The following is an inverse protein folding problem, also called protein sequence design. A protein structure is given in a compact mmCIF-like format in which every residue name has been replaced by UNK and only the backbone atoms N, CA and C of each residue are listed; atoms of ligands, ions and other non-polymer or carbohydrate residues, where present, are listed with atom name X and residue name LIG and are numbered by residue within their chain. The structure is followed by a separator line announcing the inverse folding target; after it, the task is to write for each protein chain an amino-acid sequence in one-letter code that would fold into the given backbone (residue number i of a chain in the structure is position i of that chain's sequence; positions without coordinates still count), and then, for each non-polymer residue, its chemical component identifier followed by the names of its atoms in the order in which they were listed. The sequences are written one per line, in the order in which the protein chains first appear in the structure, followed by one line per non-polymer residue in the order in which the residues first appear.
data_IF_483956854357
#
_entry.id   IF_483956854357
#
_cell.length_a   1.000
_cell.length_b   1.000
_cell.length_c   1.000
_cell.angle_alpha   90.00
_cell.angle_beta   90.00
_cell.angle_gamma   90.00
#
_symmetry.space_group_name_H-M   'P 1'
#
loop_
_entity.id
_entity.type
_entity.pdbx_description
1 polymer ?
#
# COMPACT_ATOMS: atom_id res chain seq x y z
N UNK A 1 -23.86 9.84 -9.30
CA UNK A 1 -23.46 8.75 -8.46
C UNK A 1 -21.88 8.55 -8.64
N UNK A 2 -21.44 8.77 -7.62
CA UNK A 2 -19.97 8.91 -7.92
C UNK A 2 -19.20 7.63 -7.68
N UNK A 3 -19.56 6.66 -7.45
CA UNK A 3 -19.07 5.31 -7.26
C UNK A 3 -19.78 3.88 -8.11
N UNK A 4 -18.58 3.33 -9.15
CA UNK A 4 -18.95 2.09 -9.73
C UNK A 4 -18.18 0.92 -8.85
N UNK A 5 -18.71 0.07 -8.50
CA UNK A 5 -18.36 -1.37 -8.35
C UNK A 5 -18.62 -2.17 -9.16
N UNK A 6 -17.68 -2.76 -9.54
CA UNK A 6 -17.38 -3.92 -10.78
C UNK A 6 -16.69 -5.23 -10.25
N UNK A 7 -17.71 -6.40 -9.89
CA UNK A 7 -17.37 -7.35 -9.62
C UNK A 7 -16.90 -8.38 -10.54
N UNK A 8 -15.41 -8.37 -10.46
CA UNK A 8 -14.81 -9.73 -11.38
C UNK A 8 -14.60 -10.57 -11.23
N UNK A 9 -15.29 -11.58 -10.30
CA UNK A 9 -15.56 -12.97 -9.84
C UNK A 9 -15.45 -13.69 -10.88
N UNK A 10 -15.01 -14.74 -11.10
CA UNK A 10 -14.81 -15.85 -11.98
C UNK A 10 -14.03 -15.04 -13.71
N UNK A 11 -13.73 -14.07 -13.26
CA UNK A 11 -13.31 -13.76 -14.64
C UNK A 11 -11.40 -13.56 -14.72
N UNK A 12 -10.56 -13.08 -15.49
CA UNK A 12 -9.32 -13.71 -15.32
C UNK A 12 -8.80 -12.36 -16.30
N UNK A 13 -9.10 -11.04 -15.88
CA UNK A 13 -8.92 -9.94 -16.30
C UNK A 13 -7.52 -9.97 -16.63
N UNK A 14 -6.95 -9.52 -18.04
CA UNK A 14 -5.32 -9.69 -18.48
C UNK A 14 -5.44 -8.11 -19.41
N UNK A 15 -4.85 -6.84 -18.66
CA UNK A 15 -4.63 -5.33 -19.29
C UNK A 15 -3.53 -5.66 -20.72
N UNK A 16 -3.17 -6.76 -20.64
CA UNK A 16 -2.39 -7.27 -22.11
C UNK A 16 -2.94 -7.48 -23.20
N UNK A 17 -4.30 -8.08 -23.10
CA UNK A 17 -4.94 -8.55 -23.83
C UNK A 17 -5.72 -7.36 -23.99
N UNK A 18 -6.24 -7.50 -25.76
CA UNK A 18 -6.51 -6.37 -26.89
C UNK A 18 -8.21 -5.88 -25.86
N UNK A 19 -8.82 -6.99 -25.71
CA UNK A 19 -10.42 -6.63 -25.81
C UNK A 19 -10.14 -6.42 -23.62
N UNK A 20 -9.03 -6.68 -23.05
CA UNK A 20 -9.52 -6.23 -22.11
C UNK A 20 -8.77 -4.71 -21.15
N UNK A 21 -8.25 -4.12 -22.49
CA UNK A 21 -7.21 -3.03 -22.50
C UNK A 21 -8.76 -1.86 -22.98
N UNK A 22 -9.29 -2.30 -23.99
CA UNK A 22 -10.20 -1.31 -24.08
C UNK A 22 -11.21 -1.23 -23.48
N UNK A 23 -11.83 -2.17 -22.75
CA UNK A 23 -12.77 -2.42 -21.32
C UNK A 23 -12.59 -1.26 -20.49
N UNK A 24 -11.23 -1.70 -20.68
CA UNK A 24 -10.49 -0.75 -18.52
C UNK A 24 -10.70 0.88 -19.77
N UNK A 25 -9.89 1.26 -20.55
CA UNK A 25 -9.90 2.20 -21.05
C UNK A 25 -11.35 2.64 -21.04
N UNK A 26 -12.11 2.28 -21.63
CA UNK A 26 -14.28 2.50 -22.00
C UNK A 26 -14.33 2.69 -19.89
N UNK A 27 -14.25 1.94 -19.30
CA UNK A 27 -14.65 2.25 -17.78
C UNK A 27 -13.87 3.46 -17.08
N UNK A 28 -12.69 3.97 -17.79
CA UNK A 28 -11.92 4.92 -17.28
C UNK A 28 -12.68 5.99 -17.94
N UNK A 29 -13.48 6.08 -19.02
CA UNK A 29 -13.81 7.30 -19.55
C UNK A 29 -14.76 8.28 -18.69
N UNK A 30 -14.56 9.24 -18.31
CA UNK A 30 -15.41 10.37 -17.70
C UNK A 30 -15.01 9.94 -16.17
N UNK A 31 -14.02 9.14 -15.75
CA UNK A 31 -13.54 8.61 -14.30
C UNK A 31 -12.25 9.73 -13.87
N UNK A 32 -12.61 9.86 -12.79
CA UNK A 32 -11.49 10.69 -12.02
C UNK A 32 -10.35 9.53 -11.22
N UNK A 33 -10.84 8.15 -11.02
CA UNK A 33 -10.27 7.51 -10.57
C UNK A 33 -10.63 5.91 -10.78
N UNK A 34 -9.75 5.24 -11.32
CA UNK A 34 -9.82 3.82 -11.27
C UNK A 34 -9.24 3.26 -9.84
N UNK A 35 -9.57 2.11 -9.62
CA UNK A 35 -8.76 1.22 -8.55
C UNK A 35 -8.58 -0.42 -8.77
N UNK A 36 -7.68 -0.78 -8.36
CA UNK A 36 -7.14 -2.30 -9.50
C UNK A 36 -7.12 -2.81 -8.03
N UNK A 37 -8.08 -3.69 -7.57
CA UNK A 37 -7.57 -4.84 -6.17
C UNK A 37 -8.07 -6.15 -7.05
N UNK A 38 -6.95 -6.45 -6.85
CA UNK A 38 -5.41 -6.28 -6.81
C UNK A 38 -4.60 -6.40 -7.97
N UNK A 39 -3.26 -5.92 -8.17
CA UNK A 39 -2.61 -5.75 -9.14
C UNK A 39 -2.01 -6.97 -10.09
N UNK A 40 -1.74 -8.22 -9.13
CA UNK A 40 -2.09 -9.43 -9.60
C UNK A 40 -3.14 -9.91 -10.48
N UNK A 41 -4.48 -9.43 -10.13
CA UNK A 41 -5.65 -9.84 -11.25
C UNK A 41 -5.45 -9.32 -12.48
N UNK A 42 -5.55 -8.50 -12.94
CA UNK A 42 -4.89 -7.62 -14.03
C UNK A 42 -4.35 -7.98 -15.06
N UNK A 43 -2.75 -9.38 -14.54
CA UNK A 43 -2.26 -9.57 -15.93
C UNK A 43 -1.26 -11.03 -15.07
N UNK A 44 -0.91 -12.06 -15.99
CA UNK A 44 -0.04 -12.52 -16.20
C UNK A 44 0.78 -12.90 -16.25
N UNK A 45 1.98 -11.93 -16.37
CA UNK A 45 3.19 -11.85 -16.10
C UNK A 45 3.82 -12.06 -14.96
N UNK A 46 4.87 -12.54 -14.94
CA UNK A 46 5.94 -12.46 -13.95
C UNK A 46 6.04 -11.06 -13.05
N UNK A 47 5.95 -11.06 -12.16
CA UNK A 47 5.86 -10.08 -10.81
C UNK A 47 7.35 -9.56 -11.06
N UNK A 48 8.39 -10.73 -10.76
CA UNK A 48 9.82 -10.67 -10.63
C UNK A 48 10.42 -9.78 -11.69
N UNK A 49 9.61 -9.99 -13.14
CA UNK A 49 10.43 -9.81 -14.49
C UNK A 49 10.77 -8.11 -14.58
N UNK A 50 11.06 -7.84 -14.91
CA UNK A 50 11.25 -5.79 -15.14
C UNK A 50 10.95 -5.53 -16.57
N UNK A 51 10.96 -6.34 -17.69
CA UNK A 51 10.77 -6.19 -18.66
C UNK A 51 9.15 -6.51 -18.70
N UNK A 52 8.37 -7.34 -18.37
CA UNK A 52 6.82 -7.65 -18.64
C UNK A 52 6.24 -6.57 -17.47
N UNK A 53 6.67 -6.46 -16.37
CA UNK A 53 6.32 -5.77 -15.53
C UNK A 53 6.06 -4.16 -15.88
N UNK A 54 7.03 -3.67 -16.59
CA UNK A 54 6.90 -2.65 -17.16
C UNK A 54 6.17 -2.05 -18.32
N UNK A 55 5.84 -3.31 -18.72
CA UNK A 55 4.55 -3.48 -20.09
C UNK A 55 3.31 -3.12 -19.32
N UNK A 56 3.75 -3.84 -18.33
CA UNK A 56 2.03 -3.76 -17.50
C UNK A 56 1.27 -2.10 -16.69
N UNK A 57 2.66 -1.49 -16.61
CA UNK A 57 2.61 -0.21 -16.00
C UNK A 57 2.13 0.73 -17.34
N UNK A 58 2.90 0.27 -18.55
CA UNK A 58 2.91 1.14 -19.79
C UNK A 58 1.59 1.44 -20.26
N UNK A 59 0.11 0.29 -19.76
CA UNK A 59 -0.23 -0.02 -20.84
C UNK A 59 -1.88 0.57 -19.23
N UNK A 60 -1.79 0.89 -18.17
CA UNK A 60 -1.90 1.60 -17.04
C UNK A 60 -2.05 3.12 -17.68
N UNK A 61 -0.54 3.38 -17.67
CA UNK A 61 -0.17 5.02 -18.03
C UNK A 61 -0.90 5.09 -19.18
N UNK A 62 -0.76 4.07 -20.54
CA UNK A 62 -1.56 4.81 -21.47
C UNK A 62 -3.53 5.18 -21.46
N UNK A 63 -4.21 4.15 -20.47
CA UNK A 63 -5.34 4.52 -19.91
C UNK A 63 -5.34 5.87 -19.61
N UNK A 64 -4.43 6.16 -18.33
CA UNK A 64 -3.96 7.59 -17.66
C UNK A 64 -4.75 8.60 -18.09
N UNK A 65 -3.36 8.44 -19.63
CA UNK A 65 -3.26 9.68 -20.41
C UNK A 65 -4.62 9.97 -21.64
N UNK A 66 -4.84 8.73 -22.26
CA UNK A 66 -6.14 9.16 -22.80
C UNK A 66 -7.34 9.40 -22.13
N UNK A 67 -7.37 9.10 -21.24
CA UNK A 67 -8.76 9.20 -20.52
C UNK A 67 -8.90 10.28 -19.31
N UNK A 68 -7.64 10.65 -19.06
CA UNK A 68 -7.41 11.73 -17.79
C UNK A 68 -7.62 11.07 -16.32
N UNK A 69 -7.70 10.29 -16.09
CA UNK A 69 -8.58 8.41 -15.22
C UNK A 69 -7.09 8.83 -14.63
N UNK A 70 -7.27 9.18 -13.24
CA UNK A 70 -5.85 8.48 -12.55
C UNK A 70 -5.64 7.02 -11.95
N UNK A 71 -5.15 6.11 -12.01
CA UNK A 71 -5.25 4.58 -11.70
C UNK A 71 -4.40 4.90 -10.29
N UNK A 72 -4.92 4.01 -9.33
CA UNK A 72 -4.22 3.44 -7.78
C UNK A 72 -4.76 1.82 -7.93
N UNK A 73 -3.68 0.89 -7.72
CA UNK A 73 -3.56 -0.66 -7.83
C UNK A 73 -3.06 -0.84 -6.55
N UNK A 74 -3.71 -1.89 -5.89
CA UNK A 74 -3.32 -2.17 -4.29
C UNK A 74 -2.53 -3.78 -5.00
N UNK A 75 -0.97 -3.55 -4.30
CA UNK A 75 0.08 -4.68 -3.93
C UNK A 75 -0.10 -5.03 -2.70
N UNK A 76 0.37 -6.36 -2.97
CA UNK A 76 0.68 -7.12 -1.55
C UNK A 76 2.19 -6.93 -1.02
N UNK A 77 2.38 -6.54 -0.54
CA UNK A 77 3.81 -6.18 0.26
C UNK A 77 4.56 -7.75 0.30
N UNK A 78 6.32 -7.56 0.42
CA UNK A 78 6.76 -8.46 0.65
C UNK A 78 6.80 -9.32 2.54
N UNK A 79 5.75 -10.57 2.13
CA UNK A 79 5.74 -11.10 3.82
C UNK A 79 7.52 -11.44 4.43
N UNK A 80 8.60 -10.92 4.32
CA UNK A 80 9.26 -10.44 4.96
C UNK A 80 9.87 -9.23 5.67
N UNK A 81 9.53 -8.37 4.42
CA UNK A 81 9.45 -6.74 4.99
C UNK A 81 8.32 -6.37 5.90
N UNK A 82 6.97 -6.94 5.35
CA UNK A 82 6.18 -6.85 6.38
C UNK A 82 6.21 -7.16 7.94
N UNK A 83 6.83 -8.65 8.36
CA UNK A 83 7.15 -8.81 9.20
C UNK A 83 8.34 -8.42 9.98
N UNK A 84 9.02 -7.72 9.23
CA UNK A 84 10.30 -6.65 9.94
C UNK A 84 9.69 -5.43 10.42
N UNK A 85 8.55 -4.76 10.04
CA UNK A 85 8.01 -3.66 10.25
C UNK A 85 8.53 -2.54 9.17
N UNK A 86 9.31 -3.29 7.96
CA UNK A 86 9.93 -2.42 7.27
C UNK A 86 9.00 -2.45 5.96
N UNK A 87 7.65 -1.65 6.43
CA UNK A 87 6.69 -1.65 5.10
C UNK A 87 6.86 -0.16 4.93
N UNK A 88 7.56 0.48 5.60
CA UNK A 88 7.94 2.04 5.42
C UNK A 88 9.21 2.03 4.36
N UNK A 89 9.58 1.28 3.64
CA UNK A 89 10.55 0.86 2.64
C UNK A 89 10.02 0.99 1.39
N UNK A 90 10.68 1.96 1.05
CA UNK A 90 10.14 2.21 -0.54
C UNK A 90 10.01 0.67 -1.59
N UNK A 91 10.62 -0.27 -1.50
CA UNK A 91 10.96 -1.62 -2.26
C UNK A 91 10.36 -2.45 -1.42
N UNK A 92 9.40 -2.49 -0.15
CA UNK A 92 8.86 -3.65 0.22
C UNK A 92 7.70 -4.15 0.14
N UNK A 93 7.34 -3.65 -2.08
CA UNK A 93 6.87 -3.93 -2.69
C UNK A 93 7.69 -5.16 -3.29
N UNK A 94 6.03 -6.38 -3.41
CA UNK A 94 6.31 -7.66 -3.97
C UNK A 94 6.49 -7.53 -5.26
N UNK A 95 7.66 -8.26 -5.65
CA UNK A 95 8.29 -8.44 -7.15
C UNK A 95 9.37 -7.05 -7.93
N UNK A 96 9.42 -7.07 -9.42
CA UNK A 96 10.56 -5.96 -9.93
C UNK A 96 10.66 -4.55 -9.16
N UNK A 97 11.32 -3.99 -8.68
CA UNK A 97 11.86 -2.45 -8.86
C UNK A 97 11.21 -1.64 -9.50
N UNK A 98 10.42 -1.89 -10.63
CA UNK A 98 10.38 -1.34 -11.88
C UNK A 98 8.65 -1.04 -11.60
N UNK A 99 8.20 -1.41 -10.25
CA UNK A 99 6.73 -1.50 -9.77
C UNK A 99 7.05 -0.07 -9.60
N UNK A 100 7.82 0.13 -8.34
CA UNK A 100 8.22 1.65 -7.48
C UNK A 100 9.09 2.23 -8.33
N UNK A 101 9.48 2.23 -9.60
CA UNK A 101 10.20 3.43 -9.96
C UNK A 101 9.40 4.21 -10.73
N UNK A 102 8.59 3.25 -11.55
CA UNK A 102 7.58 4.35 -11.93
C UNK A 102 6.36 4.26 -12.33
N UNK A 103 5.45 4.10 -10.55
CA UNK A 103 4.88 5.18 -10.18
C UNK A 103 5.06 6.39 -9.37
N UNK A 104 4.07 7.55 -9.37
CA UNK A 104 4.27 8.66 -8.78
C UNK A 104 3.81 8.85 -7.32
N UNK A 105 3.10 7.48 -6.66
CA UNK A 105 3.44 7.92 -5.15
C UNK A 105 3.15 6.34 -5.07
N UNK A 106 3.22 6.31 -3.57
CA UNK A 106 3.03 5.08 -3.09
C UNK A 106 2.89 5.36 -1.67
N UNK A 107 1.80 4.71 -1.16
CA UNK A 107 1.52 4.20 0.08
C UNK A 107 1.79 2.59 0.86
N UNK A 108 1.52 2.52 2.22
CA UNK A 108 1.54 1.08 2.54
C UNK A 108 0.78 1.43 3.79
N UNK A 109 0.04 0.28 4.32
CA UNK A 109 -0.40 -0.19 5.27
C UNK A 109 0.09 -1.32 6.04
N UNK A 110 0.58 -1.33 7.24
CA UNK A 110 1.23 -2.25 7.97
C UNK A 110 0.81 -2.63 9.12
N UNK A 111 0.57 -4.44 9.68
CA UNK A 111 0.28 -4.15 11.08
C UNK A 111 1.05 -3.69 12.02
N UNK A 112 0.91 -3.24 13.22
CA UNK A 112 1.23 -3.27 14.35
C UNK A 112 2.37 -4.59 14.63
N UNK A 113 3.62 -4.17 14.77
CA UNK A 113 5.06 -5.77 15.32
C UNK A 113 4.88 -5.41 16.94
N UNK A 114 5.13 -6.74 17.72
CA UNK A 114 5.33 -6.36 18.79
C UNK A 114 6.64 -5.33 19.28
N UNK A 115 7.21 -5.24 19.08
CA UNK A 115 8.53 -4.35 19.02
C UNK A 115 7.57 -2.63 19.47
N UNK A 116 6.76 -2.44 17.95
CA UNK A 116 5.96 -1.40 18.20
C UNK A 116 4.81 -1.41 19.17
N UNK A 117 4.49 -2.16 19.31
CA UNK A 117 3.27 -2.33 20.30
C UNK A 117 3.87 -2.29 21.78
N UNK A 118 5.53 -2.82 22.19
CA UNK A 118 5.51 -2.22 23.29
C UNK A 118 6.19 -0.28 23.54
N UNK A 119 6.49 -0.26 21.96
CA UNK A 119 7.31 1.50 22.14
C UNK A 119 6.10 2.26 21.93
N UNK A 120 4.76 1.78 21.84
CA UNK A 120 3.49 2.65 21.95
C UNK A 120 3.02 2.27 22.96
N UNK A 121 3.21 1.57 23.70
CA UNK A 121 2.24 0.94 25.01
C UNK A 121 1.36 0.19 24.86
N UNK A 122 0.84 -0.12 23.82
CA UNK A 122 -0.01 -1.32 23.36
C UNK A 122 0.10 -2.66 23.91
N UNK A 123 -1.39 -3.07 23.94
CA UNK A 123 -0.96 -4.82 25.07
C UNK A 123 -1.03 -5.51 23.23
N UNK A 124 0.26 -6.20 23.52
CA UNK A 124 0.39 -7.31 22.37
C UNK A 124 -1.16 -8.08 21.92
N UNK A 125 -1.99 -8.59 22.90
CA UNK A 125 -3.17 -8.71 22.78
C UNK A 125 -4.10 -7.82 21.72
N UNK A 126 -4.32 -6.76 21.49
CA UNK A 126 -4.73 -5.65 20.97
C UNK A 126 -4.02 -5.18 19.88
N UNK A 127 -2.75 -5.78 19.48
CA UNK A 127 -1.56 -4.84 18.50
C UNK A 127 -2.50 -5.53 16.80
N UNK A 128 -3.10 -6.73 17.09
CA UNK A 128 -3.74 -7.14 16.20
C UNK A 128 -4.56 -5.84 14.92
N UNK A 129 -5.28 -5.20 15.85
CA UNK A 129 -6.34 -3.91 15.50
C UNK A 129 -5.79 -2.79 15.27
N UNK A 130 -4.08 -2.43 15.31
CA UNK A 130 -3.63 -1.21 14.74
C UNK A 130 -3.27 -1.62 13.48
N UNK A 131 -3.35 -0.54 12.24
CA UNK A 131 -2.75 -0.66 11.06
C UNK A 131 -1.52 0.71 11.07
N UNK A 132 -0.18 0.90 10.61
CA UNK A 132 0.57 2.08 10.10
C UNK A 132 -0.10 2.48 8.77
N UNK A 133 -0.14 3.34 8.58
CA UNK A 133 -0.76 3.97 7.33
C UNK A 133 0.35 5.13 7.20
N UNK A 134 1.77 5.40 5.87
CA UNK A 134 2.62 6.41 5.88
C UNK A 134 2.77 5.98 4.06
N UNK A 135 3.44 6.93 3.65
CA UNK A 135 3.52 7.23 2.56
C UNK A 135 5.00 6.70 2.21
N UNK A 136 5.48 5.79 1.31
CA UNK A 136 7.32 5.23 1.10
C UNK A 136 7.59 6.69 -0.10
N UNK A 137 6.75 6.92 -1.51
CA UNK A 137 6.90 7.73 -2.39
C UNK A 137 6.25 8.77 -2.80
N UNK A 138 6.28 9.98 -2.72
CA UNK A 138 5.37 10.89 -2.98
C UNK A 138 6.63 11.70 -4.39
N UNK A 139 6.39 11.89 -5.87
CA UNK A 139 6.92 12.78 -6.24
C UNK A 139 6.87 14.37 -5.96
N UNK A 140 5.62 14.99 -5.79
CA UNK A 140 5.02 15.92 -6.09
C UNK A 140 4.62 16.35 -4.87
N UNK A 141 4.38 15.67 -3.71
CA UNK A 141 3.84 15.78 -2.23
C UNK A 141 4.70 16.59 -1.34
N UNK A 142 4.28 16.96 -0.18
CA UNK A 142 4.61 17.23 0.84
C UNK A 142 5.44 16.07 1.90
N UNK A 143 6.57 15.69 2.41
CA UNK A 143 6.60 14.52 3.80
C UNK A 143 5.03 14.23 4.37
N UNK A 144 5.23 12.94 4.53
CA UNK A 144 3.66 12.68 4.76
C UNK A 144 3.86 12.29 6.06
N UNK A 145 3.24 12.59 7.44
CA UNK A 145 3.70 11.83 8.46
C UNK A 145 2.76 10.91 8.87
N UNK A 146 3.49 9.26 8.96
CA UNK A 146 2.86 8.13 9.39
C UNK A 146 1.87 8.70 10.52
N UNK A 147 0.72 7.55 10.51
CA UNK A 147 -0.23 7.37 11.35
C UNK A 147 -0.79 6.34 11.70
N UNK A 148 -1.10 6.10 12.54
CA UNK A 148 -1.67 4.95 13.38
C UNK A 148 -3.06 5.05 13.55
N UNK A 149 -3.77 3.33 12.51
CA UNK A 149 -5.10 3.64 12.62
C UNK A 149 -5.47 2.52 13.17
N UNK A 150 -6.69 2.68 13.92
CA UNK A 150 -7.58 1.46 14.67
C UNK A 150 -8.27 0.88 13.95
N UNK A 151 -8.61 -0.56 13.45
CA UNK A 151 -9.35 -1.25 13.41
C UNK A 151 -10.86 -1.58 13.87
N UNK A 152 -11.78 -0.84 13.49
CA UNK A 152 -13.22 -1.19 14.00
C UNK A 152 -14.08 -2.70 13.35
N UNK A 153 -15.33 -2.62 13.88
CA UNK A 153 -16.32 -3.18 13.29
C UNK A 153 -16.69 -3.05 11.58
N UNK A 154 -16.94 -4.24 11.21
CA UNK A 154 -16.73 -4.13 9.54
C UNK A 154 -15.75 -3.71 9.01
N UNK A 155 -14.12 -3.51 9.47
CA UNK A 155 -12.96 -3.45 8.56
C UNK A 155 -12.65 -2.13 8.55
N UNK A 156 -13.60 -0.94 8.89
CA UNK A 156 -13.02 0.54 8.95
C UNK A 156 -12.61 0.83 9.85
N UNK A 157 -11.40 1.23 9.04
CA UNK A 157 -10.17 2.55 9.48
C UNK A 157 -10.08 4.00 10.16
N UNK A 158 -10.03 3.89 11.61
CA UNK A 158 -9.97 5.02 11.94
C UNK A 158 -8.75 5.82 12.32
N UNK A 159 -8.25 6.95 12.39
CA UNK A 159 -6.95 7.60 12.96
C UNK A 159 -7.40 7.58 14.41
N UNK A 160 -5.90 7.12 15.14
CA UNK A 160 -5.73 6.95 16.66
C UNK A 160 -4.47 7.87 16.80
N UNK A 161 -4.36 9.09 17.66
CA UNK A 161 -3.62 9.17 18.04
C UNK A 161 -2.55 7.85 19.35
N UNK A 162 -1.51 8.00 19.00
CA UNK A 162 -0.54 7.09 20.11
C UNK A 162 0.51 7.78 20.61
N UNK A 163 0.34 8.06 21.84
CA UNK A 163 1.92 8.48 22.83
C UNK A 163 2.85 7.18 22.32
N UNK A 164 4.21 7.47 22.50
CA UNK A 164 5.45 6.92 22.89
C UNK A 164 4.88 6.65 24.39
N UNK A 165 6.02 5.33 24.36
CA UNK A 165 6.36 4.77 26.01
C UNK A 165 7.11 5.49 26.70
N UNK A 166 6.96 6.79 27.79
CA UNK A 166 8.33 7.18 28.41
C UNK A 166 9.20 5.92 28.71
N UNK A 167 10.44 6.08 28.24
CA UNK A 167 11.51 5.14 28.88
C UNK A 167 11.39 5.47 30.12
N UNK A 168 11.96 4.49 31.06
CA UNK A 168 12.44 4.25 32.02
C UNK A 168 13.74 4.91 32.62
N UNK A 169 13.76 6.43 33.36
CA UNK A 169 15.18 6.49 33.45
C UNK A 169 15.79 5.36 33.89
N UNK A 170 17.16 5.34 33.33
CA UNK A 170 18.16 4.17 33.62
C UNK A 170 18.37 5.07 35.12
N UNK A 171 18.34 4.39 36.30
CA UNK A 171 18.75 4.35 37.76
C UNK A 171 20.38 4.66 37.80
N UNK A 172 20.89 5.82 37.33
CA UNK A 172 22.37 6.00 37.84
C UNK A 172 22.34 5.06 39.46
N UNK A 173 23.20 4.16 39.06
CA UNK A 173 24.29 3.37 40.48
C UNK A 173 25.49 4.96 40.65
N UNK A 174 24.32 4.77 42.16
CA UNK A 174 25.19 5.81 42.48
C UNK A 174 26.64 4.93 43.59
N UNK A 175 27.51 5.03 42.56
CA UNK A 175 28.75 4.58 43.60
C UNK A 175 28.74 5.34 44.83
N UNK A 176 28.75 4.97 46.42
CA UNK A 176 29.08 4.85 47.19
C UNK A 176 30.53 4.54 47.84
N UNK A 177 31.29 5.75 47.65
CA UNK A 177 32.65 5.19 48.47
C UNK A 177 32.42 5.39 49.63
#
# INVERSE_FOLDING_TARGET
DGLLIQPLIGNLPNIMAPEWFDGMMKAAEGRRLMVLDTLRRFHIEEENASGPMAQVIGRMEAIAAETGCSIIFLHHANKSAAMAGAGDQQQASRGSSVLVDNIRWQAYLSGMTAAEAETWGVDDNQRAYFVRFGVSKANYGSPFQERWLRRHEGGVLKPVPLEKRAKPKKGGVRDAA
#
